data_IF_286299318179
#
_entry.id   IF_286299318179
#
_cell.length_a   1.000
_cell.length_b   1.000
_cell.length_c   1.000
_cell.angle_alpha   90.00
_cell.angle_beta   90.00
_cell.angle_gamma   90.00
#
_symmetry.space_group_name_H-M   'P 1'
#
loop_
_entity.id
_entity.type
_entity.pdbx_description
1 polymer ?
#
# COMPACT_ATOMS: atom_id res chain seq x y z
N UNK A 1 -3.07 13.27 -0.74
CA UNK A 1 -1.59 13.40 -1.40
C UNK A 1 -1.10 11.80 -1.48
N UNK A 2 -0.10 11.51 -2.62
CA UNK A 2 0.97 9.87 -2.08
C UNK A 2 1.94 10.69 -1.37
N UNK A 3 1.88 9.52 -0.43
CA UNK A 3 2.91 9.88 0.84
C UNK A 3 4.64 9.11 0.89
N UNK A 4 4.29 8.35 -0.41
CA UNK A 4 5.53 7.35 -0.77
C UNK A 4 6.65 8.48 -1.59
N UNK A 5 8.08 8.57 -0.89
CA UNK A 5 9.08 9.32 -1.08
C UNK A 5 8.91 11.31 -1.02
N UNK A 6 7.27 11.33 -0.43
CA UNK A 6 7.18 12.66 0.13
C UNK A 6 7.17 12.88 1.02
N UNK A 7 6.90 12.43 2.21
CA UNK A 7 6.93 12.34 3.56
C UNK A 7 7.74 11.23 4.53
N UNK A 8 7.89 11.82 6.22
CA UNK A 8 8.61 10.47 6.86
C UNK A 8 6.88 9.21 7.17
N UNK A 9 7.30 8.20 7.33
CA UNK A 9 6.59 7.70 8.18
C UNK A 9 6.00 7.86 9.36
N UNK A 10 6.85 8.56 10.29
CA UNK A 10 6.71 9.18 11.52
C UNK A 10 6.06 11.07 11.62
N UNK A 11 5.85 11.14 10.33
CA UNK A 11 4.80 12.38 10.41
C UNK A 11 3.26 12.05 10.69
N UNK A 12 3.34 11.02 10.86
CA UNK A 12 1.72 10.37 11.06
C UNK A 12 2.09 9.21 12.51
N UNK A 13 0.56 9.28 12.90
CA UNK A 13 0.53 8.36 13.83
C UNK A 13 -0.32 7.13 13.98
N UNK A 14 -1.10 7.24 12.92
CA UNK A 14 -1.67 6.21 12.48
C UNK A 14 -1.59 6.03 11.34
N UNK A 15 -1.83 4.68 10.80
CA UNK A 15 -1.87 3.75 9.15
C UNK A 15 -3.46 2.94 9.36
N UNK A 16 -3.96 3.48 8.02
CA UNK A 16 -5.11 2.72 8.35
C UNK A 16 -4.65 1.85 6.67
N UNK A 17 -5.15 0.20 6.65
CA UNK A 17 -4.47 -0.50 5.48
C UNK A 17 -5.87 -1.16 5.81
N UNK A 18 -6.29 -1.02 3.93
CA UNK A 18 -7.77 -1.65 3.45
C UNK A 18 -7.76 -3.37 2.39
N UNK A 19 -7.74 -4.11 2.75
CA UNK A 19 -8.10 -5.24 1.81
C UNK A 19 -9.76 -5.19 0.93
N UNK A 20 -9.49 -4.48 0.20
CA UNK A 20 -10.90 -3.75 -0.28
C UNK A 20 -11.44 -5.06 -1.38
N UNK A 21 -12.82 -5.46 -0.91
CA UNK A 21 -13.55 -5.97 -2.13
C UNK A 21 -15.32 -5.27 -2.05
N UNK A 22 -15.72 -5.68 -3.16
CA UNK A 22 -17.13 -5.31 -3.25
C UNK A 22 -17.91 -5.41 -2.15
N UNK A 23 -17.94 -6.53 -1.45
CA UNK A 23 -18.84 -6.84 -0.08
C UNK A 23 -18.51 -6.53 1.14
N UNK A 24 -17.11 -7.09 1.07
CA UNK A 24 -16.64 -7.75 2.71
C UNK A 24 -15.12 -6.79 2.32
N UNK A 25 -14.92 -5.69 2.80
CA UNK A 25 -13.87 -4.90 2.93
C UNK A 25 -12.73 -5.20 4.62
N UNK A 26 -11.59 -5.65 5.02
CA UNK A 26 -11.18 -5.58 6.03
C UNK A 26 -10.50 -4.43 6.50
N UNK A 27 -10.14 -3.55 7.34
CA UNK A 27 -9.95 -2.70 7.84
C UNK A 27 -8.70 -2.87 9.05
N UNK A 28 -7.85 -2.80 9.04
CA UNK A 28 -7.41 -2.18 10.43
C UNK A 28 -6.54 -0.74 10.80
N UNK A 29 -6.80 -0.22 11.40
CA UNK A 29 -6.26 0.93 12.12
C UNK A 29 -4.91 0.58 13.09
N UNK A 30 -3.73 0.67 12.58
CA UNK A 30 -2.00 0.46 12.87
C UNK A 30 -1.59 2.06 13.31
N UNK A 31 -1.10 1.82 14.92
CA UNK A 31 -0.38 2.28 15.55
C UNK A 31 0.57 2.38 15.17
N UNK A 32 1.43 3.65 14.34
CA UNK A 32 2.62 3.58 14.42
C UNK A 32 3.42 3.58 15.44
N UNK A 33 3.48 4.33 16.06
CA UNK A 33 4.37 4.66 17.39
C UNK A 33 4.63 3.17 18.36
N UNK A 34 3.21 2.61 18.25
CA UNK A 34 3.69 1.04 19.01
C UNK A 34 3.78 0.33 18.11
N UNK A 35 3.64 0.29 16.93
CA UNK A 35 3.84 -0.66 16.50
C UNK A 35 3.28 -1.41 16.16
N UNK A 36 1.94 -1.48 16.43
CA UNK A 36 0.60 -2.91 16.60
C UNK A 36 -0.60 -2.18 16.29
N UNK A 37 -1.59 -2.96 15.74
CA UNK A 37 -2.69 -2.40 15.64
C UNK A 37 -3.31 -2.31 16.80
N UNK A 38 -4.76 -1.23 16.30
CA UNK A 38 -5.12 -0.33 17.77
C UNK A 38 -7.14 -1.74 17.15
N UNK A 39 -7.09 -1.54 16.22
CA UNK A 39 -8.26 -2.28 15.83
C UNK A 39 -8.30 -2.46 14.67
N UNK A 40 -9.32 -3.95 14.07
CA UNK A 40 -9.88 -4.22 13.42
C UNK A 40 -10.94 -3.47 12.99
N UNK A 41 -11.45 -3.66 11.51
CA UNK A 41 -13.09 -3.55 11.35
C UNK A 41 -12.99 -4.58 10.19
N UNK A 42 -14.48 -4.88 10.31
CA UNK A 42 -15.00 -5.31 8.80
C UNK A 42 -16.43 -4.15 8.39
N UNK A 43 -16.07 -3.72 6.54
CA UNK A 43 -17.05 -3.12 6.71
C UNK A 43 -18.12 -4.03 5.18
N UNK A 44 -19.04 -3.88 5.63
CA UNK A 44 -20.23 -4.78 4.48
C UNK A 44 -20.92 -3.57 3.80
N UNK A 45 -20.64 -3.72 2.58
CA UNK A 45 -21.44 -2.67 1.62
C UNK A 45 -22.56 -4.10 0.95
N UNK A 46 -23.62 -3.65 0.91
CA UNK A 46 -24.76 -4.62 0.18
C UNK A 46 -24.91 -5.22 -1.40
N UNK A 47 -24.91 -5.85 -1.60
CA UNK A 47 -24.99 -6.79 -3.29
C UNK A 47 -26.12 -5.78 -3.74
N UNK A 48 -26.08 -4.68 -3.97
CA UNK A 48 -26.93 -3.63 -5.14
C UNK A 48 -26.65 -3.22 -6.31
N UNK A 49 -26.98 -2.80 -7.02
CA UNK A 49 -26.59 -2.16 -8.47
C UNK A 49 -25.84 -1.03 -8.31
N UNK A 50 -26.12 -0.09 -6.60
CA UNK A 50 -25.42 0.82 -6.14
C UNK A 50 -24.41 0.74 -5.64
N UNK A 51 -24.05 -0.49 -5.13
CA UNK A 51 -22.98 -0.20 -4.06
C UNK A 51 -21.70 0.26 -4.33
N UNK A 52 -21.57 1.33 -5.24
CA UNK A 52 -20.79 2.38 -5.44
C UNK A 52 -20.72 3.56 -4.42
N UNK A 53 -22.33 3.96 -4.06
CA UNK A 53 -23.02 4.78 -3.45
C UNK A 53 -22.37 4.36 -1.85
N UNK A 54 -23.51 3.36 -1.94
CA UNK A 54 -23.32 2.39 -0.20
C UNK A 54 -21.76 2.22 0.15
N UNK A 55 -20.94 2.00 -0.32
CA UNK A 55 -19.69 2.25 -0.19
C UNK A 55 -18.81 3.36 -0.05
N UNK A 56 -19.43 4.81 -0.91
CA UNK A 56 -18.92 5.73 -0.03
C UNK A 56 -19.33 6.57 0.93
N UNK A 57 -20.71 6.14 1.58
CA UNK A 57 -21.10 6.72 2.73
C UNK A 57 -21.05 5.46 3.85
N UNK A 58 -20.58 4.21 3.58
CA UNK A 58 -19.93 3.70 4.68
C UNK A 58 -18.29 3.98 5.07
N UNK A 59 -17.78 4.57 3.97
CA UNK A 59 -16.57 5.40 3.90
C UNK A 59 -16.58 6.59 5.22
N UNK A 60 -17.46 7.29 4.71
CA UNK A 60 -17.93 8.59 5.57
C UNK A 60 -18.02 8.22 7.40
N UNK A 61 -19.27 7.42 7.07
CA UNK A 61 -19.39 6.96 8.59
C UNK A 61 -18.37 6.21 8.98
N UNK A 62 -17.71 5.22 8.43
CA UNK A 62 -16.32 4.82 9.19
C UNK A 62 -15.25 5.87 9.93
N UNK A 63 -14.84 6.62 8.98
CA UNK A 63 -13.80 7.90 9.35
C UNK A 63 -14.30 9.16 10.01
N UNK A 64 -15.88 9.32 10.10
CA UNK A 64 -16.60 9.70 10.93
C UNK A 64 -16.26 9.28 12.67
N UNK A 65 -16.64 7.75 12.29
CA UNK A 65 -16.43 7.16 13.79
C UNK A 65 -14.76 7.36 14.51
N UNK A 66 -13.88 6.86 13.00
CA UNK A 66 -12.53 7.34 14.35
C UNK A 66 -12.20 8.73 14.59
N UNK A 67 -12.53 9.68 14.24
CA UNK A 67 -12.52 11.26 14.26
C UNK A 67 -13.57 11.26 16.32
N UNK A 68 -14.32 10.37 16.52
CA UNK A 68 -15.54 10.62 17.36
C UNK A 68 -14.99 9.38 18.53
N UNK A 69 -15.00 8.62 17.51
CA UNK A 69 -14.74 7.24 19.26
C UNK A 69 -13.40 6.92 19.50
N UNK A 70 -12.58 7.44 18.50
CA UNK A 70 -10.89 7.42 19.08
C UNK A 70 -9.86 8.70 18.60
N UNK A 71 -11.06 10.16 18.90
CA UNK A 71 -9.87 11.13 18.84
C UNK A 71 -8.75 11.19 18.28
N UNK A 72 -9.09 10.54 16.73
CA UNK A 72 -8.28 10.81 15.83
C UNK A 72 -8.13 11.77 14.63
N UNK A 73 -7.42 12.80 14.81
CA UNK A 73 -7.48 13.36 13.41
C UNK A 73 -7.11 12.98 12.15
N UNK A 74 -7.89 13.57 11.45
CA UNK A 74 -7.44 12.97 9.60
C UNK A 74 -6.15 12.97 9.41
N UNK A 75 -5.59 14.46 9.87
CA UNK A 75 -3.76 15.10 9.55
C UNK A 75 -3.01 13.89 10.07
N UNK A 76 -3.05 13.37 11.06
CA UNK A 76 -2.38 12.35 11.63
C UNK A 76 -2.42 10.74 11.41
N UNK A 77 -2.82 10.47 9.96
CA UNK A 77 -3.55 9.32 9.11
C UNK A 77 -3.25 9.36 7.71
N UNK A 78 -2.53 8.26 7.70
CA UNK A 78 -2.26 7.75 6.11
C UNK A 78 -2.99 6.67 5.76
N UNK A 79 -3.60 5.95 4.43
CA UNK A 79 -4.36 5.19 4.12
C UNK A 79 -3.03 4.25 2.97
N UNK A 80 -2.95 2.81 3.61
CA UNK A 80 -2.79 2.29 2.29
C UNK A 80 -3.96 1.18 1.85
N UNK A 81 -3.76 0.39 0.99
CA UNK A 81 -4.67 -0.72 0.32
C UNK A 81 -3.67 -1.83 -0.71
N UNK A 82 -4.19 -2.94 -0.32
CA UNK A 82 -3.84 -4.00 -1.48
C UNK A 82 -3.84 -3.22 -3.02
N UNK A 83 -3.05 -4.09 -3.81
CA UNK A 83 -3.17 -3.48 -5.32
C UNK A 83 -3.98 -4.42 -6.18
N UNK A 84 -4.71 -4.15 -7.06
CA UNK A 84 -5.64 -4.71 -7.76
C UNK A 84 -4.70 -5.50 -8.68
N UNK A 85 -5.53 -6.57 -9.02
CA UNK A 85 -4.61 -7.95 -9.56
C UNK A 85 -4.55 -7.58 -10.82
N UNK A 86 -2.93 -7.64 -11.71
CA UNK A 86 -2.44 -7.47 -12.78
C UNK A 86 -3.26 -8.03 -14.03
N UNK A 87 -4.09 -9.41 -13.25
CA UNK A 87 -4.79 -10.26 -14.75
C UNK A 87 -5.34 -10.86 -13.55
N UNK A 88 -7.02 -10.86 -14.57
CA UNK A 88 -7.68 -11.85 -13.84
C UNK A 88 -7.16 -13.13 -13.91
N UNK A 89 -6.96 -13.57 -12.64
CA UNK A 89 -6.23 -14.86 -12.12
C UNK A 89 -7.47 -15.72 -11.85
N UNK A 90 -7.49 -17.11 -12.17
CA UNK A 90 -8.09 -18.48 -12.13
C UNK A 90 -9.77 -18.16 -12.83
N UNK A 91 -10.35 -19.32 -12.82
CA UNK A 91 -12.05 -19.27 -13.07
C UNK A 91 -12.74 -19.25 -12.23
N UNK A 92 -12.48 -18.61 -10.86
CA UNK A 92 -13.22 -18.11 -9.91
C UNK A 92 -13.11 -16.50 -10.22
N UNK A 93 -12.64 -15.77 -10.65
CA UNK A 93 -12.43 -14.07 -10.93
C UNK A 93 -13.11 -14.13 -12.19
N UNK A 94 -14.44 -13.50 -11.80
CA UNK A 94 -15.00 -13.00 -13.58
C UNK A 94 -14.86 -11.46 -13.35
N UNK A 95 -15.18 -11.39 -14.89
CA UNK A 95 -14.83 -9.52 -15.30
C UNK A 95 -15.79 -8.99 -14.76
N UNK A 96 -17.10 -9.24 -14.31
CA UNK A 96 -18.09 -8.93 -13.32
C UNK A 96 -17.33 -8.43 -11.50
N UNK A 97 -16.54 -9.78 -11.08
CA UNK A 97 -16.25 -9.61 -9.39
C UNK A 97 -14.71 -8.34 -9.80
N UNK A 98 -13.87 -8.40 -11.13
CA UNK A 98 -13.01 -7.27 -10.97
C UNK A 98 -13.34 -5.75 -11.26
N UNK A 99 -14.58 -5.82 -11.90
CA UNK A 99 -14.81 -4.38 -12.14
C UNK A 99 -15.50 -3.99 -10.82
N UNK A 100 -16.43 -4.53 -10.16
CA UNK A 100 -16.90 -4.65 -8.52
C UNK A 100 -15.67 -3.66 -7.79
N UNK A 101 -14.31 -4.85 -7.78
CA UNK A 101 -12.97 -4.57 -7.45
C UNK A 101 -12.32 -3.21 -7.24
N UNK A 102 -12.12 -2.77 -8.78
CA UNK A 102 -11.96 -2.16 -9.52
C UNK A 102 -12.65 -0.34 -9.28
N UNK A 103 -13.82 -0.38 -9.09
CA UNK A 103 -14.55 0.59 -8.39
C UNK A 103 -14.88 0.55 -7.31
N UNK A 104 -14.27 -0.46 -6.09
CA UNK A 104 -14.38 -0.31 -4.64
C UNK A 104 -12.76 0.75 -4.66
N UNK A 105 -11.63 0.28 -5.14
CA UNK A 105 -10.52 0.92 -5.34
C UNK A 105 -10.70 2.56 -5.68
N UNK A 106 -11.59 3.04 -6.78
CA UNK A 106 -11.81 3.93 -7.35
C UNK A 106 -12.94 5.35 -6.24
N UNK A 107 -13.98 4.00 -5.94
CA UNK A 107 -14.56 4.95 -4.56
C UNK A 107 -13.51 5.58 -3.08
N UNK A 108 -12.31 4.62 -2.80
CA UNK A 108 -11.47 4.88 -1.75
C UNK A 108 -10.59 5.82 -2.52
N UNK A 109 -10.29 5.55 -3.42
CA UNK A 109 -9.35 6.68 -4.34
C UNK A 109 -9.84 8.21 -4.31
N UNK A 110 -11.39 8.44 -4.57
CA UNK A 110 -11.81 9.46 -4.68
C UNK A 110 -12.42 10.03 -3.43
N UNK A 111 -12.65 9.53 -2.51
CA UNK A 111 -12.58 9.61 -0.85
C UNK A 111 -11.97 10.26 -0.30
N UNK A 112 -10.41 9.51 -0.38
CA UNK A 112 -9.04 9.84 0.53
C UNK A 112 -8.94 11.11 -0.73
N UNK A 113 -8.93 11.69 -2.10
CA UNK A 113 -8.54 13.14 -2.44
C UNK A 113 -9.47 13.55 -1.74
N UNK A 114 -11.26 13.71 -1.67
CA UNK A 114 -11.58 14.45 -1.36
C UNK A 114 -11.82 14.97 0.07
N UNK A 115 -11.53 14.58 1.13
CA UNK A 115 -11.18 14.58 2.37
C UNK A 115 -9.87 14.89 2.85
N UNK A 116 -8.85 15.06 1.99
CA UNK A 116 -7.17 15.32 2.17
C UNK A 116 -6.59 14.56 2.77
N UNK A 117 -6.78 12.96 2.91
CA UNK A 117 -6.52 12.23 3.25
C UNK A 117 -5.73 11.87 2.47
N UNK A 118 -4.16 11.12 3.15
CA UNK A 118 -3.16 10.99 2.67
C UNK A 118 -2.50 9.50 2.52
N UNK A 119 -2.24 8.94 0.86
CA UNK A 119 -2.50 7.33 0.89
C UNK A 119 -1.41 7.40 0.32
N UNK A 120 -0.24 5.94 0.68
CA UNK A 120 0.74 5.56 0.52
C UNK A 120 1.31 5.62 -0.69
N UNK A 121 0.36 4.99 -1.57
CA UNK A 121 0.74 4.45 -3.41
C UNK A 121 -1.26 4.61 -3.83
N UNK A 122 -1.46 5.18 -4.48
CA UNK A 122 -2.63 4.73 -5.44
C UNK A 122 -2.56 3.30 -6.27
N UNK A 123 -1.32 3.02 -6.44
CA UNK A 123 -1.33 1.15 -6.95
C UNK A 123 -1.46 0.56 -5.82
N UNK A 124 -0.75 0.86 -4.42
CA UNK A 124 -1.34 -0.12 -3.29
C UNK A 124 0.04 -1.30 -2.98
N UNK A 125 -0.09 -2.15 -2.66
CA UNK A 125 0.83 -2.63 -2.67
C UNK A 125 0.43 -4.02 -2.94
N UNK A 126 0.82 -5.00 -3.54
CA UNK A 126 0.58 -6.12 -4.61
C UNK A 126 0.65 -7.24 -3.37
N UNK A 127 -0.23 -8.32 -3.62
CA UNK A 127 -0.41 -9.69 -2.18
C UNK A 127 0.94 -10.85 -2.62
N UNK A 128 1.89 -10.29 -4.02
CA UNK A 128 2.72 -11.34 -3.72
C UNK A 128 3.89 -10.62 -3.06
N UNK A 129 4.05 -9.34 -2.65
CA UNK A 129 4.89 -8.76 -2.18
C UNK A 129 4.24 -9.26 -0.27
N UNK A 130 3.24 -9.30 0.27
CA UNK A 130 2.75 -9.50 1.77
C UNK A 130 3.34 -10.46 1.66
N UNK A 131 2.60 -11.89 0.95
CA UNK A 131 3.43 -13.14 0.61
C UNK A 131 4.75 -13.64 1.07
N UNK A 132 5.37 -12.92 -0.09
CA UNK A 132 6.82 -13.11 0.13
C UNK A 132 7.53 -12.51 0.92
N UNK A 133 6.82 -11.45 2.10
CA UNK A 133 7.36 -10.98 3.25
C UNK A 133 6.84 -12.16 4.49
N UNK A 134 5.61 -13.03 4.19
CA UNK A 134 5.46 -14.16 5.63
C UNK A 134 6.13 -15.14 5.22
N UNK A 135 6.65 -15.33 4.15
CA UNK A 135 7.57 -16.77 3.79
C UNK A 135 8.60 -16.57 4.23
N UNK A 136 9.60 -15.32 4.44
CA UNK A 136 10.60 -14.50 4.95
C UNK A 136 10.30 -14.77 6.62
N UNK A 137 9.29 -14.35 7.17
CA UNK A 137 9.35 -14.05 8.48
C UNK A 137 9.21 -15.96 8.90
N UNK A 138 7.99 -16.40 8.45
CA UNK A 138 8.20 -18.02 8.55
C UNK A 138 8.83 -19.00 7.95
N UNK A 139 10.17 -17.88 7.63
CA UNK A 139 11.34 -19.22 6.92
C UNK A 139 11.85 -20.22 7.79
N UNK A 140 11.64 -20.59 8.60
CA UNK A 140 11.88 -21.17 9.85
C UNK A 140 11.08 -22.69 9.74
N UNK A 141 9.76 -22.48 9.34
CA UNK A 141 8.73 -23.46 9.55
C UNK A 141 8.65 -24.39 8.21
N UNK A 142 9.42 -24.35 7.12
CA UNK A 142 9.34 -24.62 5.82
C UNK A 142 8.31 -24.11 4.93
N UNK A 143 7.47 -23.32 4.95
CA UNK A 143 5.99 -22.97 4.16
C UNK A 143 6.49 -22.57 2.99
N UNK A 144 5.43 -23.68 2.66
CA UNK A 144 5.63 -23.91 1.06
C UNK A 144 4.83 -22.91 -0.01
N UNK A 145 3.45 -22.41 0.85
CA UNK A 145 2.25 -21.96 0.49
C UNK A 145 1.58 -21.02 1.43
N UNK A 146 1.37 -19.68 1.09
CA UNK A 146 0.91 -18.82 2.16
C UNK A 146 -0.39 -18.35 1.86
N UNK A 147 -1.23 -19.02 2.11
CA UNK A 147 -2.54 -19.19 2.54
C UNK A 147 -3.47 -18.23 3.32
N UNK A 148 -4.70 -17.81 3.40
CA UNK A 148 -5.41 -16.86 4.18
C UNK A 148 -5.25 -17.53 5.88
N UNK A 149 -5.14 -18.20 5.43
CA UNK A 149 -5.45 -19.56 7.03
C UNK A 149 -4.15 -18.74 7.98
N UNK A 150 -2.69 -19.35 7.12
CA UNK A 150 -1.68 -18.73 7.44
C UNK A 150 -1.39 -17.59 8.24
N UNK A 151 -1.76 -16.33 7.24
CA UNK A 151 -1.54 -14.74 7.46
C UNK A 151 -2.52 -14.81 8.93
N UNK A 152 -3.99 -15.35 8.79
CA UNK A 152 -4.70 -15.41 10.03
C UNK A 152 -4.03 -15.75 11.28
N UNK A 153 -3.05 -16.96 11.33
CA UNK A 153 -2.75 -17.95 12.77
C UNK A 153 -1.42 -16.77 12.69
N UNK A 154 -0.70 -15.94 12.10
CA UNK A 154 0.31 -15.53 12.06
C UNK A 154 0.17 -14.25 12.77
N UNK A 155 -1.03 -13.52 12.39
CA UNK A 155 -1.91 -12.11 12.99
C UNK A 155 -2.26 -12.18 14.59
N UNK A 156 -2.95 -13.39 14.12
CA UNK A 156 -3.31 -13.68 16.03
C UNK A 156 -2.43 -13.84 16.73
N UNK A 157 -1.60 -14.72 16.48
CA UNK A 157 -0.10 -14.99 17.63
C UNK A 157 0.86 -13.73 17.83
N UNK A 158 1.12 -13.16 16.58
CA UNK A 158 1.79 -12.25 16.69
C UNK A 158 1.36 -11.07 17.98
N UNK A 159 0.43 -10.54 17.39
CA UNK A 159 -0.68 -9.92 18.43
C UNK A 159 -1.27 -9.90 19.23
N UNK A 160 -1.06 -10.71 19.53
CA UNK A 160 -2.44 -11.56 20.72
C UNK A 160 -3.95 -11.22 20.25
N UNK A 161 -4.40 -11.26 19.18
CA UNK A 161 -5.74 -10.55 18.66
C UNK A 161 -6.40 -11.49 18.10
N UNK A 162 -7.64 -11.23 18.71
CA UNK A 162 -8.54 -11.86 17.80
C UNK A 162 -9.58 -11.29 16.56
N UNK A 163 -9.01 -11.83 14.97
CA UNK A 163 -9.99 -11.36 13.96
C UNK A 163 -11.05 -12.17 13.52
N UNK A 164 -12.15 -11.57 12.95
CA UNK A 164 -13.45 -12.05 12.71
C UNK A 164 -13.34 -12.58 11.25
N UNK A 165 -12.71 -12.17 10.80
CA UNK A 165 -12.93 -12.31 9.19
C UNK A 165 -11.46 -13.06 8.39
N UNK A 166 -11.18 -13.70 8.05
CA UNK A 166 -9.99 -13.57 6.92
C UNK A 166 -9.28 -11.85 6.46
N UNK A 167 -10.56 -11.28 5.82
CA UNK A 167 -10.20 -9.84 5.36
C UNK A 167 -9.80 -9.09 6.36
N UNK A 168 -10.05 -9.39 7.17
CA UNK A 168 -9.35 -8.37 8.75
C UNK A 168 -7.62 -8.81 8.82
N UNK A 169 -7.32 -10.15 9.08
CA UNK A 169 -6.00 -10.28 8.84
C UNK A 169 -5.12 -10.37 8.11
N UNK A 170 -5.72 -10.07 6.34
CA UNK A 170 -4.81 -9.51 5.32
C UNK A 170 -4.90 -7.98 5.48
N UNK A 171 -5.72 -6.84 6.08
CA UNK A 171 -5.85 -5.80 6.30
C UNK A 171 -4.42 -5.40 7.54
N UNK A 172 -4.88 -6.28 8.28
CA UNK A 172 -3.51 -6.23 9.61
C UNK A 172 -2.39 -7.17 9.03
N UNK A 173 -2.27 -7.49 8.58
CA UNK A 173 -0.95 -7.85 7.53
C UNK A 173 -0.29 -7.76 6.35
N UNK A 174 -0.99 -6.53 5.23
CA UNK A 174 -1.33 -5.39 4.90
C UNK A 174 -0.54 -4.38 5.36
N UNK A 175 -0.63 -3.87 6.60
CA UNK A 175 -0.08 -2.99 7.75
C UNK A 175 1.49 -2.92 7.84
N UNK A 176 1.45 -4.75 8.51
CA UNK A 176 2.75 -5.14 8.76
C UNK A 176 4.19 -5.28 7.97
N UNK A 177 3.26 -5.37 6.68
CA UNK A 177 4.44 -5.59 5.41
C UNK A 177 4.57 -4.17 4.86
N UNK A 178 3.89 -3.48 5.12
CA UNK A 178 4.14 -1.84 4.75
C UNK A 178 4.96 -1.24 5.49
N UNK A 179 4.65 -1.45 7.06
CA UNK A 179 5.77 -0.67 7.93
C UNK A 179 7.04 -1.72 8.37
N UNK A 180 6.75 -2.59 8.04
CA UNK A 180 8.06 -3.38 8.68
C UNK A 180 9.42 -3.35 7.42
N UNK A 181 8.60 -4.02 6.49
CA UNK A 181 9.40 -4.34 5.05
C UNK A 181 9.17 -3.37 3.89
N UNK A 182 8.19 -3.17 2.92
CA UNK A 182 7.63 -2.40 1.59
C UNK A 182 8.53 -0.59 1.73
N UNK A 183 8.09 -0.53 2.91
CA UNK A 183 8.10 1.01 2.92
C UNK A 183 10.22 1.77 2.99
N UNK A 184 10.94 1.06 3.49
CA UNK A 184 11.89 1.15 3.42
C UNK A 184 13.01 0.21 2.64
N UNK A 185 12.49 -0.67 2.08
CA UNK A 185 12.55 -1.28 0.32
C UNK A 185 12.56 -0.21 -0.94
N UNK A 186 11.55 0.54 -0.61
CA UNK A 186 11.12 1.08 -1.60
C UNK A 186 12.58 2.49 -1.45
N UNK A 187 12.44 2.93 -0.37
CA UNK A 187 13.29 3.97 -0.35
C UNK A 187 15.21 3.43 -0.82
N UNK A 188 14.75 2.75 -0.36
CA UNK A 188 16.07 1.81 -0.65
C UNK A 188 16.60 1.86 -1.95
N UNK A 189 15.20 1.49 -2.97
CA UNK A 189 15.50 1.28 -4.41
C UNK A 189 15.39 2.55 -5.26
N UNK A 190 14.99 3.75 -4.45
CA UNK A 190 14.76 5.04 -5.66
C UNK A 190 15.73 5.59 -4.99
N UNK A 191 16.81 5.60 -3.90
CA UNK A 191 18.15 6.14 -3.47
C UNK A 191 19.41 5.13 -4.39
N UNK A 192 18.81 3.49 -4.95
CA UNK A 192 19.70 3.11 -5.83
C UNK A 192 19.13 3.92 -7.19
N UNK A 193 18.49 3.89 -7.74
CA UNK A 193 17.74 5.20 -9.15
C UNK A 193 18.53 5.99 -9.08
N UNK A 194 18.10 6.54 -7.70
CA UNK A 194 18.78 8.09 -8.07
C UNK A 194 20.36 8.03 -7.94
N UNK A 195 21.01 7.00 -7.63
CA UNK A 195 22.67 7.16 -7.93
C UNK A 195 22.75 6.35 -8.92
N UNK A 196 22.30 5.90 -9.13
CA UNK A 196 22.65 5.41 -10.53
C UNK A 196 22.51 6.42 -12.23
N UNK A 197 21.43 7.08 -12.18
CA UNK A 197 20.87 8.63 -12.84
C UNK A 197 22.09 9.64 -12.90
N UNK A 198 22.42 9.78 -11.13
CA UNK A 198 23.80 10.74 -11.04
C UNK A 198 24.81 10.25 -11.73
N UNK A 199 24.95 8.55 -11.69
CA UNK A 199 26.42 8.58 -12.78
C UNK A 199 26.06 8.80 -14.05
N UNK A 200 25.20 8.47 -14.73
CA UNK A 200 25.08 8.18 -16.38
C UNK A 200 24.77 10.16 -16.82
N UNK A 201 24.61 10.72 -15.76
CA UNK A 201 24.77 12.03 -15.79
C UNK A 201 25.98 13.01 -16.12
N UNK A 202 26.95 12.42 -14.90
CA UNK A 202 28.15 12.44 -14.70
C UNK A 202 29.18 12.17 -16.23
N UNK A 203 28.39 10.75 -16.66
CA UNK A 203 29.42 10.02 -17.64
C UNK A 203 29.22 11.02 -19.09
N UNK A 204 27.82 11.53 -18.86
CA UNK A 204 27.31 12.80 -20.14
C UNK A 204 27.98 13.75 -20.78
N UNK A 205 27.87 14.64 -19.44
CA UNK A 205 28.90 15.82 -18.74
C UNK A 205 29.99 15.32 -19.36
N UNK A 206 30.76 14.72 -19.02
CA UNK A 206 32.40 14.10 -19.26
C UNK A 206 32.83 14.10 -20.79
N UNK A 207 31.47 13.42 -21.74
CA UNK A 207 31.73 12.90 -22.76
C UNK A 207 31.30 14.43 -23.88
N UNK A 208 30.32 15.14 -23.39
CA UNK A 208 29.90 16.63 -24.42
C UNK A 208 31.34 17.24 -23.96
N UNK A 209 32.44 17.33 -23.00
CA UNK A 209 33.29 18.03 -22.41
C UNK A 209 34.53 17.79 -23.46
N UNK A 210 34.75 16.56 -23.99
CA UNK A 210 35.74 16.09 -24.65
C UNK A 210 35.49 16.30 -25.82
N UNK A 211 33.70 15.78 -26.58
CA UNK A 211 33.54 16.32 -27.59
C UNK A 211 33.75 17.86 -28.03
N UNK A 212 33.57 18.73 -27.73
CA UNK A 212 34.17 19.94 -27.40
C UNK A 212 35.35 20.63 -27.76
N UNK A 213 36.57 19.21 -26.81
CA UNK A 213 37.70 19.57 -27.05
C UNK A 213 37.77 18.79 -28.85
N UNK A 214 37.85 18.15 -28.96
CA UNK A 214 37.88 16.99 -30.16
C UNK A 214 37.89 18.39 -30.87
N UNK A 215 35.96 19.14 -31.28
CA UNK A 215 35.59 19.74 -32.38
C UNK A 215 36.83 21.12 -32.09
N UNK A 216 37.28 21.75 -31.03
CA UNK A 216 38.37 22.76 -30.79
C UNK A 216 39.74 22.67 -31.14
N UNK A 217 39.95 21.15 -31.36
CA UNK A 217 41.29 20.76 -31.82
C UNK A 217 41.17 20.15 -33.52
N UNK A 218 40.02 19.39 -33.96
CA UNK A 218 39.51 19.98 -35.31
C UNK A 218 40.13 21.28 -36.01
N UNK A 219 39.59 21.97 -35.43
CA UNK A 219 39.52 23.44 -35.67
C UNK A 219 41.25 24.31 -36.27
N UNK A 220 41.52 23.51 -35.16
CA UNK A 220 43.41 23.81 -35.26
C UNK A 220 44.19 23.24 -36.23
N UNK A 221 43.53 22.46 -36.91
CA UNK A 221 44.30 21.48 -37.93
C UNK A 221 43.74 21.92 -39.31
N UNK A 222 44.78 22.32 -39.89
CA UNK A 222 44.45 22.94 -41.45
C UNK A 222 44.24 21.86 -42.21
#
# INVERSE_FOLDING_TARGET
>A
MIVKYNKKIRDYKYLISFDLASHNTGICLWNIEKNKPEKTFLMTTKKTENFVYDLYQNLEIFFASLQKDFNIDLKDVFVCKEAMPVQLRGAASTVQTFVALAKSHAVLDLFLQQHDIDVYDYTGIYPITTHSYLKKLLSEENVESVDKNTIKKYVEQEFNLVVKSYDESDAVFLAVTLIQSKWNKDILEEMKEIKKHKKELIMKNAIAECEKKIDFLINLTI
#
